data_IF_284722955717
#
_entry.id   IF_284722955717
#
_cell.length_a   1.000
_cell.length_b   1.000
_cell.length_c   1.000
_cell.angle_alpha   90.00
_cell.angle_beta   90.00
_cell.angle_gamma   90.00
#
_symmetry.space_group_name_H-M   'P 1'
#
loop_
_entity.id
_entity.type
_entity.pdbx_description
1 polymer ?
#
# COMPACT_ATOMS: atom_id res chain seq x y z
N UNK A 1 -12.96 2.03 -4.52
CA UNK A 1 -11.74 2.66 -4.45
C UNK A 1 -11.45 2.75 -5.69
N UNK A 2 -10.17 3.68 -6.07
CA UNK A 2 -9.38 3.99 -7.33
C UNK A 2 -8.30 2.60 -7.17
N UNK A 3 -7.94 3.09 -8.98
CA UNK A 3 -6.72 2.19 -8.79
C UNK A 3 -5.62 3.32 -8.06
N UNK A 4 -4.18 2.79 -7.56
CA UNK A 4 -2.94 3.48 -6.73
C UNK A 4 -2.47 4.01 -7.88
N UNK A 5 -2.04 5.30 -7.52
CA UNK A 5 -1.37 5.84 -8.67
C UNK A 5 0.35 5.80 -7.91
N UNK A 6 1.48 6.41 -8.61
CA UNK A 6 2.73 6.05 -8.00
C UNK A 6 2.85 6.99 -7.08
N UNK A 7 2.08 8.47 -7.12
CA UNK A 7 2.31 9.23 -6.27
C UNK A 7 1.86 8.87 -4.72
N UNK A 8 1.19 7.56 -4.73
CA UNK A 8 0.37 7.25 -3.26
C UNK A 8 1.48 6.59 -2.65
N UNK A 9 2.65 6.38 -3.23
CA UNK A 9 3.79 5.26 -2.40
C UNK A 9 4.87 6.48 -2.34
N UNK A 10 4.69 7.33 -3.54
CA UNK A 10 5.84 7.97 -3.16
C UNK A 10 5.71 8.89 -2.03
N UNK A 11 4.54 9.51 -2.06
CA UNK A 11 4.44 10.80 -0.84
C UNK A 11 4.51 9.51 0.65
N UNK A 12 4.72 8.55 0.89
CA UNK A 12 4.58 7.70 1.75
C UNK A 12 6.08 7.41 2.05
N UNK A 13 7.00 7.18 1.17
CA UNK A 13 8.29 6.73 1.01
C UNK A 13 9.05 8.36 1.25
N UNK A 14 8.37 9.25 0.89
CA UNK A 14 8.74 10.85 1.11
C UNK A 14 8.51 10.94 3.36
N UNK A 15 7.19 10.26 3.24
CA UNK A 15 7.22 10.60 5.12
C UNK A 15 8.23 10.00 5.90
N UNK A 16 8.20 8.39 4.83
CA UNK A 16 9.88 7.64 6.16
C UNK A 16 11.24 8.23 5.54
N UNK A 17 11.11 8.84 5.02
CA UNK A 17 12.49 9.55 4.54
C UNK A 17 12.71 10.87 4.88
N UNK A 18 11.67 11.38 5.97
CA UNK A 18 11.51 12.94 6.56
C UNK A 18 11.94 12.80 8.07
N UNK A 19 12.12 13.71 8.60
CA UNK A 19 11.97 14.00 10.39
C UNK A 19 11.00 13.41 10.91
N UNK A 20 9.70 13.34 10.04
CA UNK A 20 8.27 13.65 10.00
C UNK A 20 7.82 12.11 10.69
N UNK A 21 8.89 10.85 10.50
CA UNK A 21 8.90 9.69 10.36
C UNK A 21 9.75 9.04 12.14
N UNK A 22 10.21 10.01 12.60
CA UNK A 22 11.91 9.87 13.45
C UNK A 22 11.10 8.62 14.40
N UNK A 23 9.95 8.51 14.91
CA UNK A 23 9.82 7.80 15.84
C UNK A 23 9.44 6.58 15.13
N UNK A 24 9.11 5.80 13.77
CA UNK A 24 8.15 5.10 13.11
C UNK A 24 9.50 3.82 12.26
N UNK A 25 9.86 2.70 13.12
CA UNK A 25 10.58 1.68 12.56
C UNK A 25 9.83 0.40 13.24
N UNK A 26 10.57 -0.46 12.13
CA UNK A 26 10.07 -1.77 12.26
C UNK A 26 8.51 -1.87 12.31
N UNK A 27 7.80 -1.38 11.18
CA UNK A 27 7.04 -1.28 10.66
C UNK A 27 6.60 -1.56 9.47
N UNK A 28 5.60 -2.70 9.19
CA UNK A 28 4.94 -2.66 7.62
C UNK A 28 4.05 -2.03 7.53
N UNK A 29 3.82 -1.25 6.12
CA UNK A 29 2.89 -0.58 5.86
C UNK A 29 2.22 -0.40 4.66
N UNK A 30 0.71 -0.76 4.44
CA UNK A 30 0.22 -1.52 3.20
C UNK A 30 -0.04 -0.06 2.80
N UNK A 31 0.01 0.00 1.61
CA UNK A 31 -0.66 1.39 0.71
C UNK A 31 -1.12 0.78 -0.61
N UNK A 32 -2.53 0.39 -0.37
CA UNK A 32 -3.52 -0.22 -1.38
C UNK A 32 -4.51 0.07 -1.32
N UNK A 33 -4.84 1.28 -0.63
CA UNK A 33 -6.28 1.67 -0.69
C UNK A 33 -7.67 0.37 -0.26
N UNK A 34 -7.33 -0.09 0.73
CA UNK A 34 -7.99 -1.10 2.04
C UNK A 34 -7.87 -2.53 0.62
N UNK A 35 -7.45 -2.72 0.00
CA UNK A 35 -7.67 -3.91 -0.75
C UNK A 35 -7.13 -5.37 0.05
N UNK A 36 -8.12 -6.03 0.46
CA UNK A 36 -8.28 -7.50 1.53
C UNK A 36 -8.27 -8.29 0.17
N UNK A 37 -8.58 -8.14 -0.71
CA UNK A 37 -8.40 -9.23 -1.83
C UNK A 37 -8.42 -8.72 -3.05
N UNK A 38 -7.54 -9.85 -4.04
CA UNK A 38 -7.31 -9.70 -5.30
C UNK A 38 -8.04 -9.00 -6.03
N UNK A 39 -8.20 -7.81 -6.16
CA UNK A 39 -9.27 -7.06 -7.84
C UNK A 39 -9.46 -8.27 -8.79
N UNK A 40 -8.42 -9.01 -9.31
CA UNK A 40 -8.50 -9.90 -10.69
C UNK A 40 -9.71 -11.14 -9.91
N UNK A 41 -10.23 -10.82 -10.57
CA UNK A 41 -11.21 -11.94 -10.46
C UNK A 41 -10.38 -13.10 -11.67
N UNK A 42 -10.22 -14.34 -11.19
CA UNK A 42 -9.39 -15.28 -12.42
C UNK A 42 -10.44 -16.14 -12.92
N UNK A 43 -11.49 -16.21 -12.00
CA UNK A 43 -12.87 -17.27 -12.69
C UNK A 43 -11.92 -18.57 -12.46
N UNK A 44 -11.25 -19.14 -11.73
CA UNK A 44 -10.90 -20.44 -11.42
C UNK A 44 -11.46 -21.08 -10.01
N UNK A 45 -11.86 -22.57 -10.32
CA UNK A 45 -12.70 -23.28 -9.55
C UNK A 45 -11.60 -22.93 -7.97
N UNK A 46 -12.52 -23.35 -6.96
CA UNK A 46 -11.38 -23.21 -5.68
C UNK A 46 -10.81 -24.95 -5.68
N UNK A 47 -10.02 -24.90 -5.78
CA UNK A 47 -8.99 -26.31 -5.57
C UNK A 47 -8.59 -26.75 -4.12
#
# INVERSE_FOLDING_TARGET
GRLGQPIDVALFALYLASPASAWVTGKVFEIDGGQEQCSLSLGLPDL
#
